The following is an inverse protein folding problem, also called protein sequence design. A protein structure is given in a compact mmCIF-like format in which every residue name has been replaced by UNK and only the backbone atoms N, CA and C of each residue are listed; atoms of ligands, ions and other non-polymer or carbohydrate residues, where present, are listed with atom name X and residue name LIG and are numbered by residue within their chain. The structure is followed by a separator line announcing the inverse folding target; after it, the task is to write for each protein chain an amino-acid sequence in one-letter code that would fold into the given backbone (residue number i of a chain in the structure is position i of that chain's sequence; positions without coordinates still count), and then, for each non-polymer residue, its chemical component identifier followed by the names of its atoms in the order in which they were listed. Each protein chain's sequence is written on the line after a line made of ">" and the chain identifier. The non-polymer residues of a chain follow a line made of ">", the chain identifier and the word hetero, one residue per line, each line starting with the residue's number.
data_IF_138925131471
#
_entry.id   IF_138925131471
#
_cell.length_a   1.000
_cell.length_b   1.000
_cell.length_c   1.000
_cell.angle_alpha   90.00
_cell.angle_beta   90.00
_cell.angle_gamma   90.00
#
_symmetry.space_group_name_H-M   'P 1'
#
loop_
_entity.id
_entity.type
_entity.pdbx_description
1 polymer ?
#
# COMPACT_ATOMS: atom_id res chain seq x y z
N UNK A 1 -11.49 -29.27 8.00
CA UNK A 1 -12.30 -28.25 7.64
C UNK A 1 -11.22 -27.15 7.58
N UNK A 2 -10.87 -26.96 6.63
CA UNK A 2 -9.59 -26.09 6.17
C UNK A 2 -9.99 -24.19 6.79
N UNK A 3 -9.68 -23.89 7.48
CA UNK A 3 -10.39 -22.39 7.53
C UNK A 3 -9.74 -21.64 6.37
N UNK A 4 -10.58 -21.48 5.34
CA UNK A 4 -10.35 -20.72 4.52
C UNK A 4 -9.83 -19.26 4.86
N UNK A 5 -8.65 -18.86 5.64
CA UNK A 5 -8.54 -17.54 6.21
C UNK A 5 -9.20 -16.77 5.21
N UNK A 6 -9.86 -15.66 5.82
CA UNK A 6 -10.17 -14.92 4.69
C UNK A 6 -9.39 -14.36 4.35
N UNK A 7 -8.90 -13.97 2.90
CA UNK A 7 -7.72 -13.38 2.57
C UNK A 7 -7.92 -12.04 2.83
N UNK A 8 -7.57 -11.46 3.71
CA UNK A 8 -7.56 -10.09 3.82
C UNK A 8 -7.55 -8.84 2.72
N UNK A 9 -8.90 -8.72 2.75
CA UNK A 9 -9.75 -8.11 1.27
C UNK A 9 -8.33 -7.23 0.90
N UNK A 10 -8.29 -6.91 -0.32
CA UNK A 10 -7.48 -5.75 -0.37
C UNK A 10 -7.53 -5.04 -0.45
N UNK A 11 -6.84 -4.09 0.14
CA UNK A 11 -6.53 -2.75 1.39
C UNK A 11 -7.50 -1.85 0.17
N UNK A 12 -8.24 -1.18 0.26
CA UNK A 12 -8.30 0.18 -0.98
C UNK A 12 -7.37 0.94 -1.34
N UNK A 13 -7.27 1.16 -2.86
CA UNK A 13 -6.24 1.84 -3.15
C UNK A 13 -5.96 3.54 -2.56
N UNK A 14 -7.16 4.01 -2.48
CA UNK A 14 -7.23 5.76 -1.44
C UNK A 14 -6.50 5.50 -0.21
N UNK A 15 -6.91 4.21 0.52
CA UNK A 15 -6.24 4.16 1.79
C UNK A 15 -4.77 4.03 1.22
N UNK A 16 -4.14 3.16 0.85
CA UNK A 16 -2.80 2.33 0.59
C UNK A 16 -2.00 4.00 0.46
N UNK A 17 -2.84 4.78 -0.82
CA UNK A 17 -2.23 6.16 -1.20
C UNK A 17 -2.27 7.14 -0.17
N UNK A 18 -3.13 7.32 1.07
CA UNK A 18 -2.93 7.82 1.77
C UNK A 18 -1.58 7.53 2.59
N UNK A 19 -1.28 6.23 2.96
CA UNK A 19 -0.94 6.19 4.18
C UNK A 19 1.07 6.54 3.69
N UNK A 20 0.71 6.40 1.85
CA UNK A 20 2.03 6.63 1.12
C UNK A 20 2.04 8.06 1.10
N UNK A 21 1.41 9.46 1.58
CA UNK A 21 1.38 10.34 1.19
C UNK A 21 1.73 10.97 2.65
N UNK A 22 0.97 10.20 3.81
CA UNK A 22 1.23 10.67 5.34
C UNK A 22 3.28 10.16 5.43
N UNK A 23 3.19 8.80 4.98
CA UNK A 23 4.70 8.26 5.53
C UNK A 23 5.82 9.72 4.60
N UNK A 24 5.75 9.76 3.52
CA UNK A 24 6.42 11.23 2.06
C UNK A 24 6.47 11.89 3.25
N UNK A 25 5.16 12.90 4.11
CA UNK A 25 5.26 14.09 4.27
C UNK A 25 5.95 13.87 5.67
N UNK A 26 5.70 13.91 6.62
CA UNK A 26 6.36 13.39 8.04
C UNK A 26 8.22 13.39 7.32
N UNK A 27 8.72 12.50 6.24
CA UNK A 27 9.75 12.37 5.94
C UNK A 27 10.33 13.48 4.66
N UNK A 28 9.87 14.07 4.28
CA UNK A 28 9.73 15.25 3.75
C UNK A 28 10.94 16.45 3.80
N UNK A 29 11.82 16.45 2.86
CA UNK A 29 13.20 17.20 2.66
C UNK A 29 14.47 16.44 3.14
N UNK A 30 14.39 15.35 3.53
CA UNK A 30 15.35 14.32 4.06
C UNK A 30 15.33 13.36 2.95
N UNK A 31 16.45 12.36 2.56
CA UNK A 31 16.28 11.40 1.89
C UNK A 31 16.01 10.09 2.69
N UNK A 32 15.42 8.98 2.94
CA UNK A 32 15.22 8.05 3.61
C UNK A 32 15.96 7.57 3.55
N UNK A 33 16.11 6.21 5.06
CA UNK A 33 17.08 5.85 5.24
C UNK A 33 16.63 4.18 5.29
N UNK A 34 17.83 3.40 4.75
CA UNK A 34 17.56 2.15 4.69
C UNK A 34 16.41 1.02 5.26
N UNK A 35 15.80 1.47 6.76
CA UNK A 35 14.63 0.75 6.97
C UNK A 35 13.56 1.50 6.70
N UNK A 36 13.59 2.92 6.45
CA UNK A 36 12.45 3.48 5.57
C UNK A 36 12.36 3.25 3.99
N UNK A 37 13.22 3.11 3.22
CA UNK A 37 13.12 2.64 2.33
C UNK A 37 12.10 1.36 2.38
N UNK A 38 12.37 -0.07 2.75
CA UNK A 38 12.23 -0.73 3.31
C UNK A 38 10.61 -0.66 3.57
N UNK A 39 10.03 0.49 4.71
CA UNK A 39 8.95 0.26 5.02
C UNK A 39 8.08 1.47 3.53
N UNK A 40 8.48 2.01 2.70
CA UNK A 40 8.07 2.57 1.85
C UNK A 40 7.91 1.09 0.51
N UNK A 41 8.95 0.72 0.15
CA UNK A 41 8.58 -0.67 -0.71
C UNK A 41 7.37 -1.33 -0.47
N UNK A 42 7.55 -1.62 0.86
CA UNK A 42 6.01 -2.46 1.47
C UNK A 42 4.81 -1.43 1.19
N UNK A 43 4.64 -0.40 1.23
CA UNK A 43 3.73 0.37 0.83
C UNK A 43 3.57 0.55 -0.47
N UNK A 44 4.40 0.85 -1.41
CA UNK A 44 4.75 0.48 -3.08
C UNK A 44 3.94 -1.30 -3.63
N UNK A 45 4.13 -1.77 -2.64
CA UNK A 45 4.20 -3.40 -3.11
C UNK A 45 2.15 -3.60 -2.87
N UNK A 46 1.92 -2.95 -1.42
CA UNK A 46 0.40 -3.02 -1.47
C UNK A 46 -0.25 -2.17 -2.20
N UNK A 47 0.12 -0.81 -2.39
CA UNK A 47 -0.35 -0.61 -3.88
C UNK A 47 -1.06 -0.89 -4.69
N UNK A 48 0.27 -1.49 -5.37
CA UNK A 48 0.42 -2.22 -6.64
C UNK A 48 -0.93 -3.76 -6.54
N UNK A 49 -0.67 -4.01 -5.50
CA UNK A 49 -1.79 -4.86 -5.00
C UNK A 49 -3.21 -4.49 -4.72
N UNK A 50 -3.24 -3.54 -4.47
CA UNK A 50 -4.52 -2.50 -4.48
C UNK A 50 -5.26 -2.61 -5.49
N UNK A 51 -4.55 -1.67 -6.49
CA UNK A 51 -4.57 -1.56 -8.17
C UNK A 51 -4.95 -2.49 -8.74
N UNK A 52 -4.39 -3.53 -8.53
CA UNK A 52 -4.61 -4.81 -9.44
C UNK A 52 -6.00 -5.59 -9.07
N UNK A 53 -6.08 -4.81 -7.60
CA UNK A 53 -7.67 -5.61 -7.31
C UNK A 53 -8.76 -5.52 -7.40
N UNK A 54 -8.62 -3.31 -7.88
CA UNK A 54 -9.49 -2.89 -7.90
C UNK A 54 -10.34 -3.37 -8.78
N UNK A 55 -11.41 -3.64 -9.64
CA UNK A 55 -12.35 -3.74 -10.60
C UNK A 55 -11.84 -2.29 -11.06
N UNK A 56 -11.22 -2.23 -12.97
CA UNK A 56 -11.20 -1.47 -13.19
C UNK A 56 -12.65 -0.83 -13.67
N UNK A 57 -13.31 -0.12 -12.78
CA UNK A 57 -14.32 0.64 -13.56
C UNK A 57 -14.47 0.62 -14.66
N UNK A 58 -15.06 0.34 -15.43
CA UNK A 58 -15.63 -0.15 -17.30
C UNK A 58 -15.66 1.85 -17.44
N UNK A 59 -15.12 2.80 -17.74
CA UNK A 59 -15.24 3.99 -18.54
C UNK A 59 -16.04 3.72 -19.77
#
# INVERSE_FOLDING_TARGET
>A
MEARSPAAAPRPVAEVNGEIRDFMTERAGRPLRPEEQEQYEQLLAAWTAAVNSEPRAAV
#
